data_IF_752725762803
#
_entry.id   IF_752725762803
#
_cell.length_a   1.000
_cell.length_b   1.000
_cell.length_c   1.000
_cell.angle_alpha   90.00
_cell.angle_beta   90.00
_cell.angle_gamma   90.00
#
_symmetry.space_group_name_H-M   'P 1'
#
loop_
_entity.id
_entity.type
_entity.pdbx_description
1 polymer ?
#
# COMPACT_ATOMS: atom_id res chain seq x y z
N UNK A 1 0.24 29.81 54.47
CA UNK A 1 0.82 28.76 54.60
C UNK A 1 0.13 27.90 55.35
N UNK A 2 -0.99 26.74 54.72
CA UNK A 2 -1.30 26.50 56.18
C UNK A 2 -0.56 24.55 55.38
N UNK A 3 -0.79 24.51 57.11
CA UNK A 3 0.56 23.72 57.26
C UNK A 3 -0.47 21.92 57.29
N UNK A 4 0.16 21.15 56.62
CA UNK A 4 -0.47 19.66 56.27
C UNK A 4 -0.58 18.97 57.71
N UNK A 5 -0.94 18.30 57.87
CA UNK A 5 -1.73 17.25 59.17
C UNK A 5 -1.03 16.15 58.69
N UNK A 6 0.11 15.19 59.27
CA UNK A 6 0.37 14.44 59.37
C UNK A 6 0.06 13.32 60.44
N UNK A 7 -0.17 12.59 60.02
CA UNK A 7 -0.69 11.17 60.81
C UNK A 7 -0.05 9.72 60.51
N UNK A 8 0.70 9.42 61.96
CA UNK A 8 1.20 8.22 61.48
C UNK A 8 0.57 7.03 61.95
N UNK A 9 1.29 6.08 60.87
CA UNK A 9 0.71 4.53 61.09
C UNK A 9 1.74 3.53 61.38
N UNK A 10 1.85 2.73 61.99
CA UNK A 10 2.84 1.83 62.45
C UNK A 10 2.77 0.25 61.57
N UNK A 11 3.78 -0.67 60.90
CA UNK A 11 3.63 -1.62 61.14
C UNK A 11 4.81 -2.44 61.18
N UNK A 12 4.85 -3.00 61.73
CA UNK A 12 5.85 -4.45 62.21
C UNK A 12 5.80 -5.55 61.54
N UNK A 13 7.04 -5.87 60.92
CA UNK A 13 7.44 -6.97 60.63
C UNK A 13 8.66 -7.43 61.00
N UNK A 14 8.92 -8.70 61.43
CA UNK A 14 10.11 -9.54 62.40
C UNK A 14 11.06 -9.84 61.29
N UNK A 15 12.28 -9.77 61.27
CA UNK A 15 13.41 -9.73 60.79
C UNK A 15 14.58 -9.97 62.11
N UNK A 16 15.06 -11.11 62.53
CA UNK A 16 16.63 -11.19 63.09
C UNK A 16 17.08 -10.13 63.54
N UNK A 17 16.94 -9.35 65.41
CA UNK A 17 17.54 -9.32 66.08
C UNK A 17 17.43 -7.50 66.02
N UNK A 18 17.14 -6.57 66.35
CA UNK A 18 16.77 -5.11 66.62
C UNK A 18 16.12 -4.37 66.42
N UNK A 19 14.98 -3.71 66.95
CA UNK A 19 13.95 -2.84 66.41
C UNK A 19 14.36 -1.64 66.21
N UNK A 20 14.70 -1.67 64.95
CA UNK A 20 14.95 -0.11 63.83
C UNK A 20 13.53 0.59 64.17
N UNK A 21 13.42 1.77 64.69
CA UNK A 21 11.94 2.30 64.29
C UNK A 21 12.10 3.37 63.50
N UNK A 22 12.00 2.80 62.46
CA UNK A 22 11.65 4.27 61.06
C UNK A 22 10.75 4.55 60.98
N UNK A 23 10.64 6.01 61.04
CA UNK A 23 9.29 6.69 60.72
C UNK A 23 9.80 6.95 59.28
N UNK A 24 8.71 6.67 58.15
CA UNK A 24 8.83 6.93 56.78
C UNK A 24 7.63 8.18 56.33
N UNK A 25 7.77 9.43 56.54
CA UNK A 25 7.11 10.19 56.28
C UNK A 25 5.93 10.04 54.65
N UNK A 26 4.81 9.60 54.50
CA UNK A 26 4.62 9.35 53.18
C UNK A 26 4.19 10.67 52.89
N UNK A 27 4.23 11.46 51.44
CA UNK A 27 3.66 12.67 50.93
C UNK A 27 1.93 12.31 51.00
N UNK A 28 1.24 13.59 50.83
CA UNK A 28 -0.55 13.34 50.34
C UNK A 28 -0.72 12.28 48.98
N UNK A 29 -0.16 12.43 48.46
CA UNK A 29 0.31 11.93 46.48
C UNK A 29 -0.44 10.08 46.85
N UNK A 30 0.24 9.36 48.04
CA UNK A 30 0.14 8.11 48.31
C UNK A 30 -1.29 7.33 48.57
N UNK A 31 -2.30 8.23 48.69
CA UNK A 31 -3.64 8.21 49.08
C UNK A 31 -4.80 7.89 48.72
N UNK A 32 -4.81 8.09 47.52
CA UNK A 32 -5.80 8.41 46.27
C UNK A 32 -6.04 7.21 45.39
N UNK A 33 -7.01 6.34 45.60
CA UNK A 33 -7.17 5.31 44.98
C UNK A 33 -8.49 4.49 44.90
N UNK A 34 -9.30 5.32 44.43
CA UNK A 34 -11.09 4.57 44.41
C UNK A 34 -11.94 4.95 43.12
N UNK A 35 -11.77 6.09 42.27
CA UNK A 35 -12.16 5.96 41.25
C UNK A 35 -11.68 7.04 39.96
N UNK A 36 -10.51 6.68 39.22
CA UNK A 36 -10.31 7.98 37.93
C UNK A 36 -10.97 8.51 37.67
N UNK A 37 -12.06 7.73 36.85
CA UNK A 37 -12.88 8.33 35.68
C UNK A 37 -13.87 9.49 35.97
N UNK A 38 -14.24 9.66 37.32
CA UNK A 38 -15.09 10.40 38.07
C UNK A 38 -14.01 11.78 38.32
N UNK A 39 -12.71 12.32 38.14
CA UNK A 39 -12.22 12.97 38.32
C UNK A 39 -11.87 14.02 37.01
N UNK A 40 -11.46 13.24 36.53
CA UNK A 40 -11.24 13.79 34.69
C UNK A 40 -11.42 15.18 34.42
N UNK A 41 -12.75 15.68 34.55
CA UNK A 41 -13.48 16.59 34.19
C UNK A 41 -12.57 18.11 35.24
N UNK A 42 -13.27 17.67 36.25
CA UNK A 42 -12.24 18.35 37.45
C UNK A 42 -10.49 18.62 37.45
N UNK A 43 -9.66 17.69 36.96
CA UNK A 43 -8.93 17.62 37.17
C UNK A 43 -7.85 18.27 35.84
N UNK A 44 -8.65 18.19 34.77
CA UNK A 44 -8.88 18.95 33.26
C UNK A 44 -9.04 20.44 33.48
N UNK A 45 -10.12 21.08 34.68
CA UNK A 45 -9.84 22.24 34.82
C UNK A 45 -8.82 23.51 35.46
N UNK A 46 -8.58 22.35 36.40
CA UNK A 46 -7.13 22.59 37.02
C UNK A 46 -5.77 22.56 36.26
N UNK A 47 -6.10 21.43 35.74
CA UNK A 47 -4.65 21.34 34.33
C UNK A 47 -4.82 22.80 33.69
N UNK A 48 -5.99 23.33 33.30
CA UNK A 48 -6.24 24.40 32.08
C UNK A 48 -5.50 25.76 32.96
N UNK A 49 -6.05 25.72 34.29
CA UNK A 49 -5.51 26.88 34.74
C UNK A 49 -4.43 26.82 34.88
N UNK A 50 -3.34 25.27 35.10
CA UNK A 50 -1.74 25.79 35.41
C UNK A 50 -1.25 25.37 36.80
N UNK A 51 -2.56 24.79 37.36
CA UNK A 51 -2.44 24.19 39.16
C UNK A 51 -2.16 22.76 39.04
N UNK A 52 -2.23 22.04 38.13
CA UNK A 52 -0.97 20.50 38.57
C UNK A 52 0.37 20.98 38.80
N UNK A 53 0.92 19.73 39.63
CA UNK A 53 2.35 19.40 40.13
C UNK A 53 3.09 18.88 38.43
N UNK A 54 3.96 19.35 38.31
CA UNK A 54 4.24 18.59 36.92
C UNK A 54 4.31 17.00 37.06
N UNK A 55 4.32 16.46 38.34
CA UNK A 55 4.14 14.79 38.47
C UNK A 55 2.88 14.90 38.22
N UNK A 56 1.81 15.47 38.64
CA UNK A 56 0.57 14.82 38.79
C UNK A 56 0.17 15.17 36.88
N UNK A 57 0.60 16.29 36.15
CA UNK A 57 0.14 16.76 35.40
C UNK A 57 1.04 15.63 34.02
N UNK A 58 2.11 15.04 34.15
CA UNK A 58 2.51 13.66 34.03
C UNK A 58 1.94 12.49 34.36
N UNK A 59 0.86 12.40 35.25
CA UNK A 59 0.78 10.85 35.61
C UNK A 59 -0.54 10.81 35.07
N UNK A 60 -1.26 11.54 34.29
CA UNK A 60 -2.55 11.48 34.22
C UNK A 60 -2.90 12.27 32.49
N UNK A 61 -1.14 12.45 32.12
CA UNK A 61 -1.29 13.68 30.45
C UNK A 61 -2.22 12.98 29.17
N UNK A 62 -2.54 11.56 29.33
CA UNK A 62 -2.86 10.84 28.20
C UNK A 62 -4.54 11.04 28.76
N UNK A 63 -4.72 10.64 30.20
CA UNK A 63 -6.59 10.82 30.67
C UNK A 63 -7.34 12.05 30.40
N UNK A 64 -6.18 12.93 30.68
CA UNK A 64 -6.63 14.70 30.08
C UNK A 64 -6.73 15.37 28.79
N UNK A 65 -6.03 14.66 28.13
CA UNK A 65 -5.78 14.70 26.32
C UNK A 65 -7.24 13.90 26.24
N UNK A 66 -7.43 12.79 26.42
CA UNK A 66 -8.79 12.23 25.62
C UNK A 66 -9.86 12.88 26.06
N UNK A 67 -9.94 13.10 27.61
CA UNK A 67 -11.26 14.20 28.30
C UNK A 67 -11.64 15.22 27.65
N UNK A 68 -10.12 15.98 26.70
CA UNK A 68 -10.27 17.17 26.99
C UNK A 68 -10.62 17.19 25.29
N UNK A 69 -10.71 15.99 24.31
CA UNK A 69 -11.27 15.86 23.15
C UNK A 69 -12.38 15.21 23.38
N UNK A 70 -12.71 14.41 24.23
CA UNK A 70 -14.16 14.39 24.36
C UNK A 70 -15.29 14.81 25.13
N UNK A 71 -14.30 16.34 25.57
CA UNK A 71 -15.82 17.41 26.29
C UNK A 71 -15.37 18.40 25.25
N UNK A 72 -14.99 18.01 24.03
CA UNK A 72 -14.44 19.10 22.65
C UNK A 72 -14.11 20.41 23.26
N UNK A 73 -12.76 20.07 24.51
CA UNK A 73 -12.46 21.48 25.26
C UNK A 73 -11.21 22.14 24.79
N UNK A 74 -10.87 22.79 23.28
CA UNK A 74 -10.39 22.71 22.66
C UNK A 74 -9.44 23.94 23.06
N UNK A 75 -9.27 24.99 24.20
CA UNK A 75 -8.30 25.88 24.96
C UNK A 75 -7.74 24.79 25.66
N UNK A 76 -8.32 23.92 26.67
CA UNK A 76 -7.77 23.22 27.73
C UNK A 76 -6.36 22.34 27.09
N UNK A 77 -7.17 21.41 25.57
CA UNK A 77 -6.56 20.87 24.51
C UNK A 77 -5.04 21.37 24.51
N UNK A 78 -5.05 22.61 23.95
CA UNK A 78 -3.85 23.39 23.35
C UNK A 78 -2.57 23.37 24.43
N UNK A 79 -3.92 23.74 25.98
CA UNK A 79 -2.90 24.05 26.59
C UNK A 79 -1.81 22.55 27.35
N UNK A 80 -2.90 21.27 27.04
CA UNK A 80 -1.97 20.09 27.48
C UNK A 80 -0.76 19.83 26.23
N UNK A 81 -1.33 19.99 25.21
CA UNK A 81 -0.23 19.40 23.91
C UNK A 81 1.16 19.39 24.85
N UNK A 82 2.10 19.19 24.33
CA UNK A 82 3.27 19.13 24.78
C UNK A 82 3.75 20.24 23.60
N UNK A 83 5.01 21.12 24.15
CA UNK A 83 5.09 22.17 23.60
C UNK A 83 6.73 21.75 22.39
N UNK A 84 7.22 20.36 23.04
CA UNK A 84 8.32 19.56 22.16
C UNK A 84 6.75 18.46 21.30
N UNK A 85 7.85 18.02 20.06
CA UNK A 85 6.94 16.65 19.71
C UNK A 85 6.42 15.69 20.80
N UNK A 86 5.46 15.16 20.13
CA UNK A 86 4.41 14.38 20.82
C UNK A 86 4.78 13.09 19.68
N UNK A 87 4.75 11.84 20.47
CA UNK A 87 5.25 10.21 19.98
C UNK A 87 4.15 10.34 18.77
N UNK A 88 4.79 9.84 17.36
CA UNK A 88 3.84 10.34 16.76
C UNK A 88 2.27 9.13 16.28
N UNK A 89 2.19 8.00 17.26
CA UNK A 89 1.93 7.15 17.00
C UNK A 89 0.82 7.51 17.95
N UNK A 90 0.88 7.91 19.29
CA UNK A 90 0.06 8.86 20.32
C UNK A 90 -0.25 9.84 19.85
N UNK A 91 -0.18 10.81 18.79
CA UNK A 91 -0.92 11.39 18.45
C UNK A 91 -1.77 11.45 17.39
N UNK A 92 -1.72 10.22 16.23
CA UNK A 92 -2.54 9.72 15.15
C UNK A 92 -3.62 9.01 16.12
N UNK A 93 -3.81 8.34 17.02
CA UNK A 93 -4.59 7.72 18.34
C UNK A 93 -5.02 8.95 18.84
N UNK A 94 -5.05 10.09 18.92
CA UNK A 94 -5.85 11.42 19.52
C UNK A 94 -6.13 11.66 18.67
N UNK A 95 -5.82 12.01 17.25
CA UNK A 95 -6.80 12.64 16.23
C UNK A 95 -7.52 11.54 15.38
N UNK A 96 -7.72 10.31 15.60
CA UNK A 96 -8.37 9.67 15.15
C UNK A 96 -9.89 9.63 16.08
N UNK A 97 -9.50 9.40 17.58
CA UNK A 97 -10.33 9.71 18.87
C UNK A 97 -10.97 10.92 18.69
N UNK A 98 -10.87 11.85 18.35
CA UNK A 98 -11.71 13.14 17.79
C UNK A 98 -12.56 13.28 17.06
N UNK A 99 -12.14 12.43 15.61
CA UNK A 99 -13.33 11.98 14.68
C UNK A 99 -14.18 11.25 15.27
N UNK A 100 -13.85 9.86 15.79
CA UNK A 100 -14.63 9.15 16.52
C UNK A 100 -15.54 9.83 17.85
N UNK A 101 -15.27 10.15 18.00
CA UNK A 101 -16.01 11.60 18.99
C UNK A 101 -16.81 12.91 18.55
N UNK A 102 -16.91 12.95 17.08
CA UNK A 102 -17.49 14.35 16.44
C UNK A 102 -16.93 15.56 17.19
N UNK A 103 -15.80 15.38 17.99
CA UNK A 103 -15.20 16.31 18.64
C UNK A 103 -15.06 17.90 17.60
N UNK A 104 -15.29 18.78 16.33
CA UNK A 104 -14.71 19.55 15.27
C UNK A 104 -13.51 20.31 16.28
N UNK A 105 -13.93 21.14 17.48
CA UNK A 105 -13.22 22.09 17.85
C UNK A 105 -11.74 21.72 18.30
N UNK A 106 -11.57 20.49 19.04
CA UNK A 106 -10.43 19.48 18.92
C UNK A 106 -9.81 18.94 17.81
N UNK A 107 -10.81 18.73 17.02
CA UNK A 107 -10.03 18.37 15.32
C UNK A 107 -9.39 19.49 15.17
N UNK A 108 -9.67 20.51 15.18
CA UNK A 108 -9.13 21.69 14.49
C UNK A 108 -8.03 21.99 15.40
N UNK A 109 -7.96 21.91 17.00
CA UNK A 109 -6.87 21.83 17.53
C UNK A 109 -5.44 20.97 17.09
N UNK A 110 -5.80 19.87 17.20
CA UNK A 110 -4.87 18.99 16.52
C UNK A 110 -4.08 19.13 15.24
N UNK A 111 -5.07 19.41 14.27
CA UNK A 111 -4.63 19.87 12.87
C UNK A 111 -3.66 21.27 12.60
N UNK A 112 -3.96 22.22 13.41
CA UNK A 112 -3.18 23.18 13.93
C UNK A 112 -1.74 22.59 14.34
N UNK A 113 -1.87 21.64 15.35
CA UNK A 113 -0.46 21.18 16.00
C UNK A 113 0.35 20.08 15.17
N UNK A 114 -0.94 19.29 14.43
CA UNK A 114 -0.13 18.92 13.29
C UNK A 114 1.38 19.27 12.36
N UNK A 115 0.24 20.73 11.39
CA UNK A 115 1.13 21.45 11.11
C UNK A 115 2.03 22.61 11.47
N UNK A 116 2.57 22.52 12.93
CA UNK A 116 3.61 22.95 13.87
C UNK A 116 4.37 22.10 13.96
N UNK A 117 4.54 20.97 13.57
CA UNK A 117 5.20 19.92 14.27
C UNK A 117 5.28 18.53 13.43
N UNK A 118 4.82 18.29 12.39
CA UNK A 118 4.96 17.41 12.03
C UNK A 118 5.11 17.70 10.38
N UNK A 119 6.10 17.26 9.48
CA UNK A 119 6.31 17.51 7.88
C UNK A 119 4.96 16.32 7.56
N UNK A 120 4.47 16.95 6.43
CA UNK A 120 3.49 16.09 5.58
C UNK A 120 4.06 14.39 5.46
N UNK A 121 5.16 14.59 4.74
CA UNK A 121 6.05 13.25 4.65
C UNK A 121 6.19 11.95 5.81
N UNK A 122 6.15 13.27 6.69
CA UNK A 122 6.10 12.25 8.18
C UNK A 122 4.87 11.62 8.74
N UNK A 123 3.89 11.88 8.71
CA UNK A 123 2.51 11.70 8.67
C UNK A 123 1.80 11.17 7.79
N UNK A 124 2.35 11.04 6.67
CA UNK A 124 1.69 10.08 5.65
C UNK A 124 2.42 9.10 5.54
N UNK A 125 3.66 8.92 6.33
CA UNK A 125 4.66 7.50 6.82
C UNK A 125 3.72 6.56 7.63
N UNK A 126 3.06 7.61 8.93
CA UNK A 126 2.28 7.00 10.08
C UNK A 126 1.11 6.47 9.25
N UNK A 127 0.33 7.10 8.55
CA UNK A 127 -1.13 6.82 8.19
C UNK A 127 -1.11 5.71 7.33
N UNK A 128 -0.29 5.60 7.08
CA UNK A 128 0.27 4.29 5.69
C UNK A 128 0.91 3.67 7.16
N UNK A 129 1.13 3.45 8.21
CA UNK A 129 1.64 2.30 8.44
C UNK A 129 0.48 2.20 9.43
N UNK A 130 -0.65 2.89 10.20
CA UNK A 130 -1.54 2.48 10.14
C UNK A 130 -2.70 2.08 9.26
N UNK A 131 -2.33 2.22 8.26
CA UNK A 131 -3.21 1.42 7.11
C UNK A 131 -2.90 0.18 6.93
N UNK A 132 -1.64 0.07 6.61
CA UNK A 132 -0.68 -1.23 6.39
C UNK A 132 -1.31 -2.19 8.05
N UNK A 133 -1.22 -1.56 9.26
CA UNK A 133 -1.61 -2.57 10.40
C UNK A 133 -2.94 -3.12 10.60
N UNK A 134 -4.48 -1.95 9.72
CA UNK A 134 -5.52 -2.84 9.62
C UNK A 134 -5.69 -3.14 8.21
N UNK A 135 -4.95 -2.96 7.20
CA UNK A 135 -4.56 -3.74 6.26
C UNK A 135 -4.05 -5.92 6.63
N UNK A 136 -3.50 -5.66 7.85
CA UNK A 136 -3.02 -7.06 8.29
C UNK A 136 -1.73 -6.81 7.28
N UNK A 137 -1.45 -6.39 7.02
CA UNK A 137 0.11 -6.08 6.15
C UNK A 137 1.40 -6.14 7.57
N UNK A 138 2.27 -7.18 7.80
CA UNK A 138 2.91 -7.29 8.60
C UNK A 138 4.04 -5.64 8.10
N UNK A 139 4.66 -4.77 8.95
CA UNK A 139 6.04 -4.05 8.33
C UNK A 139 7.24 -4.27 9.12
N UNK A 140 7.63 -5.52 8.71
CA UNK A 140 8.87 -5.84 10.11
C UNK A 140 10.26 -5.34 9.60
N UNK A 141 10.92 -5.38 11.03
CA UNK A 141 11.86 -4.67 11.16
C UNK A 141 12.75 -5.05 10.64
N UNK A 142 14.47 -4.27 10.07
CA UNK A 142 15.20 -5.02 9.35
C UNK A 142 15.81 -6.68 9.86
N UNK A 143 16.03 -6.98 11.39
CA UNK A 143 15.97 -8.39 11.64
C UNK A 143 15.16 -9.49 11.38
N UNK A 144 14.13 -8.95 11.16
CA UNK A 144 12.99 -9.88 10.98
C UNK A 144 13.14 -9.95 9.59
N UNK A 145 13.15 -8.79 8.50
CA UNK A 145 12.84 -8.99 7.35
C UNK A 145 14.47 -9.90 7.20
N UNK A 146 15.45 -9.78 7.67
CA UNK A 146 16.77 -11.13 7.40
C UNK A 146 16.41 -12.19 7.40
N UNK A 147 15.72 -12.66 8.32
CA UNK A 147 14.99 -13.77 9.03
C UNK A 147 13.86 -14.68 7.83
N UNK A 148 13.51 -13.75 7.56
CA UNK A 148 11.93 -13.51 6.79
C UNK A 148 12.63 -13.45 4.86
N UNK A 149 13.65 -13.12 4.42
CA UNK A 149 13.55 -12.92 3.39
C UNK A 149 15.08 -13.11 3.13
N UNK A 150 15.41 -13.86 2.24
CA UNK A 150 17.29 -13.63 1.38
C UNK A 150 17.35 -12.22 0.73
N UNK A 151 18.72 -11.54 1.80
CA UNK A 151 18.73 -10.68 1.07
C UNK A 151 19.90 -10.46 0.59
N UNK A 152 20.26 -9.48 -0.34
CA UNK A 152 21.52 -9.30 -1.20
C UNK A 152 21.71 -8.09 -1.58
N UNK A 153 23.08 -7.56 -0.62
CA UNK A 153 23.61 -6.15 -0.52
C UNK A 153 24.11 -6.21 -2.24
N UNK A 154 23.90 -4.75 -2.93
CA UNK A 154 24.02 -4.42 -3.79
C UNK A 154 24.76 -2.74 -3.86
N UNK A 155 25.88 -2.52 -4.96
CA UNK A 155 26.37 -0.71 -4.53
C UNK A 155 25.16 -0.01 -4.39
N UNK A 156 24.20 -0.57 -5.32
CA UNK A 156 23.33 0.59 -5.48
C UNK A 156 22.18 0.57 -4.19
N UNK A 157 21.95 -0.64 -3.46
CA UNK A 157 20.90 -0.55 -2.85
C UNK A 157 20.95 -2.31 -1.69
N UNK A 158 19.92 -2.60 -1.58
CA UNK A 158 19.14 -4.44 -1.22
C UNK A 158 18.24 -4.93 -1.91
N UNK A 159 18.45 -6.38 -2.56
CA UNK A 159 17.51 -6.60 -3.14
C UNK A 159 16.84 -8.23 -2.82
N UNK A 160 15.86 -8.23 -2.60
CA UNK A 160 15.01 -9.37 -1.99
C UNK A 160 14.96 -10.40 -2.99
N UNK A 161 15.75 -11.74 -2.57
CA UNK A 161 16.13 -12.79 -3.77
C UNK A 161 15.46 -14.35 -2.89
N UNK A 162 14.14 -14.21 -1.97
CA UNK A 162 13.95 -15.01 -2.31
C UNK A 162 13.40 -15.03 -0.52
N UNK A 163 12.01 -15.71 -0.20
CA UNK A 163 11.57 -15.52 0.97
C UNK A 163 12.10 -17.09 1.92
N UNK A 164 12.33 -16.92 2.88
CA UNK A 164 12.54 -18.53 4.28
C UNK A 164 10.91 -18.79 4.67
N UNK A 165 9.90 -18.30 5.04
CA UNK A 165 8.57 -17.93 5.59
C UNK A 165 7.63 -17.81 4.68
N UNK A 166 6.79 -18.38 4.73
CA UNK A 166 5.67 -18.51 3.94
C UNK A 166 4.30 -18.23 3.60
N UNK A 167 3.76 -17.98 5.31
CA UNK A 167 1.87 -18.02 5.82
C UNK A 167 2.21 -16.36 5.90
N UNK A 168 2.76 -15.06 5.61
CA UNK A 168 2.15 -14.13 6.08
C UNK A 168 2.47 -12.88 4.86
N UNK A 169 1.51 -12.47 4.44
CA UNK A 169 1.83 -11.27 3.74
C UNK A 169 2.59 -10.04 5.08
N UNK A 170 3.87 -9.56 4.23
CA UNK A 170 4.53 -8.38 4.41
C UNK A 170 4.87 -7.46 3.67
N UNK A 171 4.55 -6.11 4.34
CA UNK A 171 5.20 -4.87 3.79
C UNK A 171 6.56 -4.55 3.57
N UNK A 172 6.72 -4.60 2.01
CA UNK A 172 8.46 -4.18 1.10
C UNK A 172 8.57 -3.02 1.60
N UNK A 173 9.84 -2.59 3.08
CA UNK A 173 10.05 -1.20 3.08
C UNK A 173 11.24 -0.67 1.96
N UNK A 174 10.91 0.86 1.59
CA UNK A 174 11.88 1.66 0.94
C UNK A 174 13.39 1.30 1.03
N UNK A 175 13.61 0.63 2.24
CA UNK A 175 14.81 0.88 2.84
C UNK A 175 15.17 0.02 3.68
N UNK A 176 16.11 -1.30 3.34
CA UNK A 176 16.68 -2.09 4.61
C UNK A 176 18.01 -1.80 5.01
N UNK A 177 18.02 -1.50 6.25
CA UNK A 177 19.63 -1.11 6.85
C UNK A 177 20.20 0.45 6.31
N UNK A 178 19.26 1.02 6.21
CA UNK A 178 19.56 2.24 5.30
C UNK A 178 19.40 2.92 4.44
N UNK A 179 19.97 1.42 3.33
CA UNK A 179 19.71 1.69 1.93
C UNK A 179 18.26 1.11 1.05
N UNK A 180 18.25 1.61 -0.01
CA UNK A 180 17.36 1.77 -0.65
C UNK A 180 17.23 -0.15 -0.92
N UNK A 181 15.86 -0.15 -0.85
CA UNK A 181 15.35 -1.61 -1.58
C UNK A 181 15.27 -1.06 -3.09
N UNK A 182 16.22 -2.34 -3.62
CA UNK A 182 16.35 -1.81 -5.48
C UNK A 182 15.92 -2.66 -6.12
N UNK A 183 15.25 -4.34 -5.44
CA UNK A 183 14.75 -5.05 -6.09
C UNK A 183 14.33 -6.26 -5.16
N UNK A 184 12.92 -7.14 -5.83
CA UNK A 184 12.55 -8.22 -5.53
C UNK A 184 12.11 -9.07 -6.28
N UNK A 185 12.89 -10.35 -6.20
CA UNK A 185 12.80 -11.86 -6.90
C UNK A 185 11.77 -12.13 -7.16
N UNK A 186 10.98 -12.98 -8.37
CA UNK A 186 10.41 -13.82 -8.42
C UNK A 186 10.18 -14.81 -7.68
N UNK A 187 11.35 -15.20 -7.14
CA UNK A 187 11.32 -16.15 -5.74
C UNK A 187 10.76 -15.52 -4.57
N UNK A 188 10.82 -14.21 -3.77
CA UNK A 188 10.18 -13.56 -2.99
C UNK A 188 8.68 -14.19 -2.99
N UNK A 189 7.70 -14.27 -4.07
CA UNK A 189 6.41 -14.09 -3.77
C UNK A 189 5.86 -15.36 -4.02
N UNK A 190 5.27 -15.03 -2.66
CA UNK A 190 4.49 -16.63 -2.58
C UNK A 190 3.14 -16.51 -1.41
N UNK A 191 2.12 -14.91 -2.11
CA UNK A 191 0.44 -15.52 -1.68
C UNK A 191 -0.15 -14.63 -2.72
N UNK A 192 -1.05 -15.23 -3.42
CA UNK A 192 -2.12 -14.56 -4.47
C UNK A 192 -2.42 -13.27 -3.75
N UNK A 193 -2.53 -13.34 -2.35
CA UNK A 193 -3.38 -11.65 -1.83
C UNK A 193 -2.72 -10.60 -1.04
N UNK A 194 -1.23 -10.31 -1.50
CA UNK A 194 -0.24 -9.71 -0.93
C UNK A 194 0.38 -8.65 -2.33
N UNK A 195 -0.56 -7.71 -2.49
CA UNK A 195 0.13 -6.62 -3.58
C UNK A 195 1.13 -5.45 -3.05
N UNK A 196 2.37 -5.34 -2.92
CA UNK A 196 2.73 -4.38 -2.20
C UNK A 196 2.87 -3.28 -3.36
N UNK A 197 2.45 -1.76 -3.06
CA UNK A 197 2.89 -0.69 -3.83
C UNK A 197 4.08 -0.22 -3.45
N UNK A 198 4.36 0.09 -5.24
CA UNK A 198 6.05 0.64 -5.26
C UNK A 198 6.10 2.20 -5.79
N UNK A 199 6.17 3.20 -5.53
CA UNK A 199 6.52 4.61 -5.65
C UNK A 199 7.85 4.50 -5.35
N UNK A 200 8.36 5.02 -6.97
CA UNK A 200 9.44 5.67 -7.58
C UNK A 200 9.22 6.76 -8.47
N UNK A 201 10.13 7.44 -8.05
CA UNK A 201 10.04 9.02 -9.34
C UNK A 201 11.56 8.49 -10.04
N UNK A 202 11.80 8.58 -11.11
CA UNK A 202 12.44 8.49 -12.45
C UNK A 202 12.94 9.81 -13.27
N UNK A 203 14.12 10.45 -13.12
CA UNK A 203 14.14 11.45 -13.73
C UNK A 203 14.20 11.36 -15.67
N UNK A 204 14.09 12.13 -16.25
CA UNK A 204 13.63 11.90 -17.73
C UNK A 204 14.98 11.70 -18.68
N UNK A 205 14.47 10.60 -19.04
CA UNK A 205 15.24 10.50 -20.83
C UNK A 205 14.21 10.43 -21.52
N UNK A 206 13.72 11.40 -22.07
CA UNK A 206 13.16 12.63 -23.34
C UNK A 206 13.49 12.11 -24.42
N UNK A 207 13.69 11.13 -25.09
CA UNK A 207 13.83 10.38 -26.45
C UNK A 207 12.24 10.49 -27.22
N UNK A 208 11.96 11.51 -27.63
CA UNK A 208 10.76 11.28 -28.07
C UNK A 208 10.87 9.82 -29.12
N UNK A 209 9.85 8.67 -29.39
CA UNK A 209 10.34 7.53 -29.95
C UNK A 209 10.12 8.05 -31.32
N UNK A 210 11.68 8.13 -32.18
CA UNK A 210 11.71 7.80 -33.25
C UNK A 210 10.78 6.33 -34.00
N UNK A 211 9.83 6.76 -34.52
CA UNK A 211 9.04 5.90 -34.40
C UNK A 211 9.23 5.25 -36.11
N UNK A 212 10.34 4.76 -35.93
CA UNK A 212 10.76 4.43 -37.36
C UNK A 212 10.51 2.91 -37.82
N UNK A 213 9.70 3.12 -38.50
CA UNK A 213 8.16 2.31 -38.73
C UNK A 213 7.07 1.40 -38.30
N UNK A 214 7.44 -0.01 -37.51
CA UNK A 214 5.94 -0.42 -37.47
C UNK A 214 6.12 -0.05 -35.43
N UNK A 215 6.83 0.20 -35.11
CA UNK A 215 7.30 -0.48 -33.55
C UNK A 215 8.50 0.49 -32.70
N UNK A 216 7.81 0.99 -31.55
CA UNK A 216 8.43 1.86 -30.48
C UNK A 216 8.92 1.26 -29.30
N UNK A 217 10.05 2.30 -28.70
CA UNK A 217 10.25 1.40 -27.05
C UNK A 217 9.65 2.54 -25.90
N UNK A 218 8.98 1.99 -24.96
CA UNK A 218 8.50 2.41 -23.64
C UNK A 218 8.12 1.68 -22.63
N UNK A 219 8.74 2.16 -21.45
CA UNK A 219 9.20 1.48 -20.55
C UNK A 219 9.75 0.13 -20.61
N UNK A 220 9.95 -0.29 -19.03
CA UNK A 220 10.84 -1.25 -18.89
C UNK A 220 10.67 -2.69 -17.92
N UNK A 221 10.98 -3.63 -18.26
CA UNK A 221 10.63 -4.85 -17.50
C UNK A 221 12.09 -5.37 -17.05
N UNK A 222 11.85 -5.64 -15.77
CA UNK A 222 12.87 -6.44 -15.15
C UNK A 222 12.97 -8.07 -15.14
N UNK A 223 14.71 -8.43 -15.36
CA UNK A 223 13.95 -9.55 -16.11
C UNK A 223 14.35 -10.94 -14.85
N UNK A 224 13.70 -12.25 -15.13
CA UNK A 224 14.20 -13.06 -14.01
C UNK A 224 15.54 -13.23 -13.23
N UNK A 225 16.32 -12.79 -13.86
CA UNK A 225 17.85 -13.06 -13.20
C UNK A 225 18.79 -11.53 -13.16
N UNK A 226 18.27 -10.40 -12.36
CA UNK A 226 19.43 -9.56 -11.87
C UNK A 226 20.00 -8.76 -12.99
N UNK A 227 19.88 -7.28 -12.99
CA UNK A 227 20.62 -6.17 -13.37
C UNK A 227 20.48 -5.94 -14.88
N UNK A 228 19.67 -6.07 -15.82
CA UNK A 228 19.64 -5.65 -16.59
C UNK A 228 17.96 -5.32 -17.27
N UNK A 229 17.61 -4.03 -17.13
CA UNK A 229 16.06 -3.14 -17.30
C UNK A 229 16.44 -3.62 -18.69
N UNK A 230 15.73 -4.06 -19.59
CA UNK A 230 14.99 -4.60 -20.94
C UNK A 230 14.26 -3.59 -21.62
N UNK A 231 14.32 -2.62 -22.49
CA UNK A 231 13.21 -2.14 -22.84
C UNK A 231 11.58 -2.44 -24.02
N UNK A 232 11.01 -2.35 -23.05
CA UNK A 232 9.67 -2.75 -23.36
C UNK A 232 9.70 -2.15 -25.34
N UNK A 233 9.58 -3.55 -25.91
CA UNK A 233 8.80 -3.02 -27.22
C UNK A 233 7.51 -3.03 -27.64
N UNK A 234 7.20 -2.56 -28.29
CA UNK A 234 5.53 -2.16 -29.16
C UNK A 234 5.56 -2.25 -30.38
N UNK A 235 4.91 -2.84 -31.03
CA UNK A 235 4.39 -3.14 -31.97
C UNK A 235 2.80 -2.25 -32.28
N UNK A 236 3.08 -1.28 -33.48
CA UNK A 236 1.54 -0.51 -33.54
C UNK A 236 0.71 -1.37 -34.82
N UNK A 237 -0.07 -1.29 -33.83
CA UNK A 237 -1.18 -2.44 -34.69
C UNK A 237 -2.12 -1.12 -35.26
N UNK A 238 -2.47 -0.09 -35.06
CA UNK A 238 -3.31 1.30 -35.86
C UNK A 238 -2.90 2.14 -35.83
N UNK A 239 -3.14 2.94 -36.71
CA UNK A 239 -2.85 4.49 -36.26
C UNK A 239 -3.92 5.33 -36.73
N UNK A 240 -4.09 6.26 -35.51
CA UNK A 240 -5.08 7.33 -35.81
C UNK A 240 -4.65 8.78 -35.72
N UNK A 241 -5.30 9.98 -36.08
CA UNK A 241 -4.82 11.17 -36.17
C UNK A 241 -4.51 11.54 -34.59
N UNK A 242 -3.19 11.67 -34.33
CA UNK A 242 -2.03 12.01 -33.33
C UNK A 242 -1.75 11.09 -32.06
N UNK A 243 -2.44 9.69 -32.44
CA UNK A 243 -2.61 8.35 -31.59
C UNK A 243 -2.41 7.02 -32.12
N UNK A 244 -1.84 6.30 -31.68
CA UNK A 244 -1.44 4.46 -31.96
C UNK A 244 -1.90 3.35 -31.29
N UNK A 245 -2.55 2.46 -31.57
CA UNK A 245 -2.98 1.45 -30.72
C UNK A 245 -1.26 0.36 -31.10
N UNK A 246 -0.71 -0.31 -30.06
CA UNK A 246 0.12 -0.82 -30.06
C UNK A 246 0.33 -2.05 -28.97
N UNK A 247 1.13 -3.02 -29.08
CA UNK A 247 1.03 -4.63 -28.79
C UNK A 247 1.86 -4.46 -28.18
N UNK A 248 2.56 -4.87 -26.99
CA UNK A 248 3.82 -5.51 -26.40
C UNK A 248 4.28 -6.63 -27.56
N UNK A 249 5.46 -6.45 -28.12
CA UNK A 249 6.38 -7.23 -28.80
C UNK A 249 6.62 -8.61 -27.98
N UNK A 250 6.62 -8.95 -26.90
CA UNK A 250 6.84 -10.03 -25.91
C UNK A 250 6.01 -10.64 -25.13
N UNK A 251 5.37 -11.39 -24.17
CA UNK A 251 4.71 -11.47 -23.10
C UNK A 251 5.77 -10.67 -22.03
N UNK A 252 4.99 -9.85 -21.03
CA UNK A 252 5.11 -9.33 -19.68
C UNK A 252 5.68 -9.89 -18.58
N UNK A 253 4.64 -11.13 -18.08
CA UNK A 253 4.59 -12.31 -16.99
C UNK A 253 3.71 -13.07 -17.99
N UNK A 254 3.78 -14.03 -16.78
CA UNK A 254 2.99 -15.21 -16.59
C UNK A 254 2.06 -15.19 -15.54
N UNK A 255 0.97 -15.39 -15.95
CA UNK A 255 -0.17 -14.85 -15.06
C UNK A 255 -1.48 -15.63 -15.37
N UNK A 256 -2.32 -15.87 -14.20
CA UNK A 256 -3.89 -16.99 -14.32
C UNK A 256 -4.63 -14.92 -14.66
N UNK A 257 -5.73 -15.00 -15.32
CA UNK A 257 -6.68 -14.07 -15.95
C UNK A 257 -7.29 -13.68 -14.54
N UNK A 258 -7.47 -14.79 -13.77
CA UNK A 258 -8.42 -14.62 -12.29
C UNK A 258 -7.34 -15.28 -11.14
N UNK A 259 -7.09 -15.08 -10.27
CA UNK A 259 -6.86 -16.17 -9.15
C UNK A 259 -7.41 -17.21 -8.54
N UNK A 260 -8.75 -16.98 -8.92
CA UNK A 260 -9.42 -18.23 -8.41
C UNK A 260 -10.29 -19.01 -9.70
N UNK A 261 -11.19 -19.91 -9.61
CA UNK A 261 -12.05 -20.64 -10.14
C UNK A 261 -13.46 -20.14 -10.59
N UNK A 262 -13.73 -18.54 -10.53
CA UNK A 262 -15.14 -18.22 -10.96
C UNK A 262 -15.57 -17.85 -11.95
N UNK A 263 -17.13 -17.18 -12.01
CA UNK A 263 -17.31 -16.12 -13.32
C UNK A 263 -16.86 -14.95 -13.25
N UNK A 264 -16.04 -14.29 -14.30
CA UNK A 264 -15.38 -13.31 -14.14
C UNK A 264 -15.40 -12.26 -15.20
N UNK A 265 -15.64 -11.21 -15.43
CA UNK A 265 -15.21 -10.84 -16.98
C UNK A 265 -14.09 -9.75 -16.71
N UNK A 266 -13.47 -8.84 -18.17
CA UNK A 266 -12.72 -8.14 -17.79
C UNK A 266 -12.87 -7.53 -16.86
N UNK A 267 -13.88 -6.54 -16.69
CA UNK A 267 -14.09 -5.42 -15.44
C UNK A 267 -13.47 -6.10 -14.19
N UNK A 268 -13.74 -7.43 -13.85
CA UNK A 268 -13.55 -7.92 -12.51
C UNK A 268 -12.78 -8.77 -12.37
N UNK A 269 -11.63 -9.14 -13.08
CA UNK A 269 -10.59 -10.02 -13.83
C UNK A 269 -9.41 -9.21 -12.85
N UNK A 270 -8.48 -10.05 -12.03
CA UNK A 270 -7.47 -9.72 -11.13
C UNK A 270 -6.44 -9.42 -12.33
N UNK A 271 -6.12 -10.05 -13.47
CA UNK A 271 -4.90 -9.39 -14.50
C UNK A 271 -5.41 -7.81 -14.85
N UNK A 272 -6.37 -7.58 -15.15
CA UNK A 272 -6.98 -5.99 -15.64
C UNK A 272 -5.97 -4.93 -14.39
N UNK A 273 -6.49 -5.39 -12.83
CA UNK A 273 -5.78 -4.51 -11.86
C UNK A 273 -4.85 -4.76 -11.96
N UNK A 274 -3.66 -5.91 -12.47
CA UNK A 274 -2.00 -5.84 -12.00
C UNK A 274 -2.21 -4.79 -13.01
N UNK A 275 -2.28 -5.41 -14.30
CA UNK A 275 -2.00 -4.91 -15.45
C UNK A 275 -1.72 -2.73 -15.32
N UNK A 276 -2.90 -2.10 -14.72
CA UNK A 276 -3.03 -0.99 -14.62
C UNK A 276 -2.56 -0.50 -13.10
N UNK A 277 -2.49 -1.40 -12.11
CA UNK A 277 -2.65 -1.29 -10.79
C UNK A 277 -1.01 -1.01 -10.57
N UNK A 278 -0.45 -2.45 -11.24
CA UNK A 278 1.11 -2.93 -10.77
C UNK A 278 2.07 -2.68 -11.56
N UNK A 279 1.76 -3.36 -13.11
CA UNK A 279 2.46 -3.27 -13.97
C UNK A 279 2.78 -1.83 -14.80
N UNK A 280 1.50 -1.03 -14.74
CA UNK A 280 1.62 0.33 -15.45
C UNK A 280 2.77 1.22 -14.97
N UNK A 281 2.76 1.29 -13.03
CA UNK A 281 3.36 2.31 -12.14
C UNK A 281 5.05 1.54 -11.84
N UNK A 282 4.75 0.19 -12.23
CA UNK A 282 6.52 -0.44 -11.82
C UNK A 282 6.90 0.12 -13.33
N UNK A 283 6.76 -0.30 -14.33
CA UNK A 283 7.18 -0.65 -15.66
C UNK A 283 7.59 0.93 -16.31
N UNK A 284 6.28 1.83 -15.84
CA UNK A 284 6.83 3.27 -16.73
C UNK A 284 6.72 4.19 -15.97
N UNK A 285 7.85 5.43 -16.16
CA UNK A 285 7.76 6.72 -15.65
C UNK A 285 6.40 7.61 -15.82
N UNK A 286 6.44 8.58 -15.10
CA UNK A 286 5.19 9.51 -15.03
C UNK A 286 5.31 10.17 -16.19
N UNK A 287 6.58 10.63 -16.57
CA UNK A 287 6.55 11.39 -17.65
C UNK A 287 6.75 10.48 -19.38
N UNK A 288 6.34 8.80 -19.16
CA UNK A 288 5.86 7.97 -20.18
C UNK A 288 4.60 7.69 -19.75
N UNK A 289 3.63 7.86 -18.50
CA UNK A 289 2.83 7.34 -18.46
C UNK A 289 1.91 8.32 -19.06
N UNK A 290 2.13 9.95 -18.77
CA UNK A 290 1.57 11.15 -19.78
C UNK A 290 1.05 10.78 -21.21
N UNK A 291 2.04 9.75 -21.76
CA UNK A 291 1.66 9.38 -23.19
C UNK A 291 1.43 8.25 -23.69
N UNK A 292 0.71 7.52 -22.55
CA UNK A 292 -0.12 6.27 -22.65
C UNK A 292 -1.49 7.11 -21.75
N UNK A 293 -2.67 6.51 -23.28
CA UNK A 293 -4.07 7.11 -23.54
C UNK A 293 -4.64 6.57 -22.60
N UNK A 294 -5.95 6.78 -21.93
CA UNK A 294 -6.66 6.14 -21.48
C UNK A 294 -7.76 5.67 -22.30
N UNK A 295 -8.24 4.07 -22.29
CA UNK A 295 -8.81 3.72 -23.69
C UNK A 295 -10.09 3.22 -22.90
N UNK A 296 -11.26 4.05 -23.75
CA UNK A 296 -12.79 3.40 -23.09
C UNK A 296 -12.51 1.45 -24.13
N UNK A 297 -12.00 0.90 -23.26
CA UNK A 297 -12.21 -0.61 -23.80
C UNK A 297 -13.44 -1.38 -23.25
N UNK A 298 -13.97 -1.82 -24.79
CA UNK A 298 -15.02 -2.27 -24.77
C UNK A 298 -15.48 -3.68 -24.52
N UNK A 299 -15.51 -4.54 -24.12
CA UNK A 299 -15.56 -6.03 -24.55
C UNK A 299 -16.46 -7.07 -25.16
N UNK A 300 -16.68 -6.78 -26.62
CA UNK A 300 -18.12 -7.80 -26.79
C UNK A 300 -18.14 -9.02 -26.38
N UNK A 301 -19.58 -9.72 -25.87
CA UNK A 301 -20.13 -10.96 -25.73
C UNK A 301 -19.20 -11.84 -26.94
N UNK A 302 -19.11 -12.72 -26.27
CA UNK A 302 -18.28 -13.98 -27.16
C UNK A 302 -19.68 -14.47 -28.12
N UNK A 303 -18.88 -13.88 -29.64
CA UNK A 303 -19.86 -14.51 -30.55
C UNK A 303 -20.32 -16.01 -30.41
N UNK A 304 -19.18 -16.92 -30.40
CA UNK A 304 -19.53 -18.42 -30.47
C UNK A 304 -20.77 -18.62 -29.12
N UNK A 305 -20.53 -17.87 -28.01
CA UNK A 305 -21.27 -18.82 -27.40
C UNK A 305 -22.06 -17.62 -26.09
N UNK A 306 -22.33 -16.41 -26.74
CA UNK A 306 -23.48 -15.47 -25.98
C UNK A 306 -22.56 -15.24 -24.66
N UNK A 307 -21.65 -15.04 -24.34
CA UNK A 307 -21.34 -15.12 -22.71
C UNK A 307 -20.73 -13.37 -22.74
N UNK A 308 -21.48 -12.96 -21.69
CA UNK A 308 -21.23 -11.56 -21.61
C UNK A 308 -19.54 -11.00 -21.45
N UNK A 309 -19.52 -10.11 -22.33
CA UNK A 309 -18.21 -9.59 -22.02
C UNK A 309 -18.16 -9.07 -21.18
N UNK A 310 -18.69 -8.10 -20.44
CA UNK A 310 -18.98 -7.38 -18.83
C UNK A 310 -19.21 -5.78 -19.06
N UNK A 311 -19.10 -4.74 -17.90
CA UNK A 311 -19.01 -3.61 -18.16
C UNK A 311 -18.02 -2.83 -19.11
N UNK A 312 -18.56 -1.77 -20.17
CA UNK A 312 -17.41 -1.00 -20.22
C UNK A 312 -16.20 -0.71 -19.00
N UNK A 313 -14.67 -0.66 -19.68
CA UNK A 313 -14.10 0.02 -18.59
C UNK A 313 -13.40 1.13 -19.09
N UNK A 314 -12.75 1.94 -18.41
CA UNK A 314 -11.71 2.75 -18.88
C UNK A 314 -9.85 2.48 -18.18
N UNK A 315 -9.07 1.77 -19.19
CA UNK A 315 -8.31 1.17 -18.96
C UNK A 315 -6.81 1.95 -19.96
N UNK A 316 -5.42 2.20 -19.02
CA UNK A 316 -4.31 2.48 -20.20
C UNK A 316 -3.71 1.51 -20.35
N UNK A 317 -3.81 -0.03 -20.28
CA UNK A 317 -3.57 -1.16 -20.91
C UNK A 317 -4.23 -2.13 -20.65
N UNK A 318 -4.49 -3.16 -21.51
CA UNK A 318 -5.45 -3.79 -21.75
C UNK A 318 -5.27 -5.30 -22.50
N UNK A 319 -5.93 -6.52 -22.18
CA UNK A 319 -5.30 -7.52 -23.49
C UNK A 319 -6.30 -6.54 -24.76
N UNK A 320 -5.91 -7.44 -26.05
CA UNK A 320 -6.90 -7.29 -26.96
C UNK A 320 -8.29 -8.52 -27.35
N UNK A 321 -9.02 -7.98 -27.51
CA UNK A 321 -10.28 -9.12 -28.08
C UNK A 321 -9.89 -9.91 -28.94
N UNK A 322 -10.74 -11.25 -28.86
CA UNK A 322 -10.39 -12.02 -29.96
C UNK A 322 -10.82 -11.13 -31.48
N UNK A 323 -11.61 -10.57 -30.97
CA UNK A 323 -11.85 -9.76 -32.98
C UNK A 323 -10.76 -8.89 -32.96
N UNK A 324 -10.46 -7.57 -32.17
CA UNK A 324 -9.12 -7.50 -32.31
C UNK A 324 -7.77 -8.01 -33.11
N UNK A 325 -7.68 -9.34 -31.54
CA UNK A 325 -6.63 -9.69 -32.52
C UNK A 325 -6.59 -10.81 -33.45
N UNK A 326 -7.89 -11.11 -34.11
CA UNK A 326 -8.14 -11.87 -35.78
C UNK A 326 -7.91 -10.51 -36.60
N UNK A 327 -7.97 -9.26 -36.04
CA UNK A 327 -8.32 -8.46 -37.10
C UNK A 327 -7.09 -7.20 -37.32
N UNK A 328 -6.16 -6.91 -36.59
CA UNK A 328 -5.30 -6.10 -36.31
C UNK A 328 -4.12 -6.71 -36.53
N UNK A 329 -3.84 -7.63 -36.58
CA UNK A 329 -2.85 -9.03 -36.30
C UNK A 329 -2.70 -9.34 -38.00
N UNK A 330 -1.85 -9.22 -39.07
CA UNK A 330 -1.73 -10.34 -40.41
C UNK A 330 -1.51 -11.22 -40.61
N UNK A 331 -1.53 -12.16 -39.77
CA UNK A 331 -1.50 -13.71 -39.59
C UNK A 331 -1.11 -14.07 -38.35
N UNK A 332 -1.81 -15.45 -38.23
CA UNK A 332 -1.46 -16.44 -36.87
C UNK A 332 -0.12 -15.70 -36.48
N UNK A 333 1.15 -16.06 -37.36
CA UNK A 333 2.29 -16.02 -37.37
C UNK A 333 2.79 -14.41 -36.72
N UNK A 334 1.64 -13.72 -36.73
CA UNK A 334 2.37 -12.34 -36.45
C UNK A 334 1.96 -12.15 -34.42
N UNK A 335 0.98 -13.10 -34.24
CA UNK A 335 0.33 -13.48 -32.87
C UNK A 335 1.11 -14.13 -32.58
N UNK A 336 1.25 -15.13 -33.02
CA UNK A 336 2.36 -16.21 -32.47
C UNK A 336 3.59 -15.73 -31.24
N UNK A 337 3.65 -16.19 -29.82
CA UNK A 337 4.48 -16.09 -28.88
C UNK A 337 5.31 -17.49 -29.10
N UNK A 338 5.10 -18.11 -29.52
CA UNK A 338 5.42 -19.72 -28.78
C UNK A 338 4.86 -20.14 -27.57
N UNK A 339 3.93 -19.74 -26.81
CA UNK A 339 3.06 -19.86 -25.45
C UNK A 339 1.96 -19.05 -25.99
N UNK A 340 0.83 -20.14 -24.84
CA UNK A 340 -0.46 -19.90 -24.87
C UNK A 340 -0.37 -18.12 -23.84
N UNK A 341 -1.31 -16.89 -24.67
CA UNK A 341 -1.36 -16.11 -24.32
C UNK A 341 -3.10 -15.48 -24.10
N UNK A 342 -3.64 -15.29 -23.04
CA UNK A 342 -4.65 -14.22 -22.62
C UNK A 342 -5.31 -13.15 -23.80
N UNK A 343 -6.66 -13.21 -23.71
CA UNK A 343 -7.46 -11.88 -24.47
C UNK A 343 -8.37 -12.31 -23.70
N UNK A 344 -8.85 -10.54 -23.42
CA UNK A 344 -10.41 -10.22 -22.94
C UNK A 344 -11.57 -10.44 -22.99
N UNK A 345 -11.39 -11.45 -24.03
CA UNK A 345 -12.68 -11.79 -24.61
C UNK A 345 -12.95 -13.11 -23.69
N UNK A 346 -14.25 -13.11 -23.49
CA UNK A 346 -15.16 -14.72 -22.32
C UNK A 346 -14.81 -15.39 -22.95
N UNK A 347 -14.62 -16.69 -22.53
CA UNK A 347 -14.53 -18.12 -23.26
C UNK A 347 -15.88 -18.81 -23.48
N UNK A 348 -16.28 -20.19 -22.93
CA UNK A 348 -17.24 -20.72 -23.13
C UNK A 348 -18.47 -20.17 -22.10
N UNK A 349 -18.14 -20.20 -20.91
CA UNK A 349 -18.82 -19.39 -20.04
C UNK A 349 -17.79 -17.91 -19.42
N UNK A 350 -18.02 -17.64 -18.19
CA UNK A 350 -17.16 -16.54 -17.58
C UNK A 350 -16.24 -17.11 -16.72
N UNK A 351 -16.37 -18.59 -16.66
CA UNK A 351 -15.18 -18.64 -15.94
C UNK A 351 -14.14 -19.76 -16.67
N UNK A 352 -14.13 -18.93 -18.19
CA UNK A 352 -13.28 -19.38 -18.70
C UNK A 352 -12.51 -17.76 -19.83
N UNK A 353 -11.32 -17.38 -20.07
CA UNK A 353 -11.25 -16.74 -20.96
C UNK A 353 -10.56 -17.18 -22.55
N UNK A 354 -10.73 -16.32 -23.64
CA UNK A 354 -10.07 -16.68 -24.64
C UNK A 354 -8.81 -16.50 -24.68
N UNK A 355 -7.93 -17.19 -25.86
CA UNK A 355 -6.98 -17.63 -25.96
C UNK A 355 -6.11 -17.53 -27.32
N UNK A 356 -5.03 -17.18 -27.23
CA UNK A 356 -4.19 -17.50 -28.79
C UNK A 356 -3.04 -18.30 -28.11
N UNK A 357 -3.21 -19.71 -29.24
CA UNK A 357 -2.33 -20.54 -29.42
C UNK A 357 -0.81 -19.98 -29.21
N UNK A 358 0.11 -21.24 -29.15
CA UNK A 358 1.50 -20.53 -29.34
C UNK A 358 1.98 -20.60 -30.71
N UNK A 359 1.29 -20.84 -32.06
CA UNK A 359 0.91 -21.19 -33.22
C UNK A 359 0.37 -19.57 -33.40
N UNK A 360 -0.45 -18.61 -32.84
CA UNK A 360 -1.15 -17.74 -32.58
C UNK A 360 -2.29 -17.58 -33.23
N UNK A 361 -3.13 -18.87 -33.60
CA UNK A 361 -4.60 -18.77 -33.42
C UNK A 361 -5.08 -18.91 -32.38
N UNK A 362 -6.44 -17.91 -32.69
CA UNK A 362 -7.82 -17.52 -31.65
C UNK A 362 -8.39 -18.59 -31.56
N UNK A 363 -8.17 -18.87 -30.00
CA UNK A 363 -9.07 -19.94 -29.25
C UNK A 363 -10.27 -19.63 -28.54
N UNK A 364 -11.63 -19.13 -29.24
CA UNK A 364 -12.53 -18.34 -28.44
C UNK A 364 -13.28 -19.53 -27.62
N UNK A 365 -13.16 -20.86 -27.50
CA UNK A 365 -13.41 -21.43 -26.23
C UNK A 365 -13.15 -21.34 -25.02
N UNK A 366 -11.67 -20.89 -25.09
CA UNK A 366 -10.71 -20.43 -24.13
C UNK A 366 -10.06 -21.68 -23.22
N UNK A 367 -9.87 -20.76 -21.59
CA UNK A 367 -9.11 -21.61 -20.81
C UNK A 367 -9.61 -21.16 -19.43
N UNK A 368 -9.31 -22.16 -18.61
CA UNK A 368 -9.78 -21.28 -17.33
C UNK A 368 -9.66 -20.59 -16.90
N UNK A 369 -10.40 -19.68 -16.33
CA UNK A 369 -9.32 -18.07 -15.68
C UNK A 369 -8.44 -18.77 -14.83
N UNK A 370 -8.50 -19.62 -13.89
CA UNK A 370 -7.37 -19.51 -13.09
C UNK A 370 -6.20 -20.30 -13.56
N UNK A 371 -6.07 -20.71 -14.79
CA UNK A 371 -4.83 -21.35 -15.45
C UNK A 371 -3.89 -20.30 -15.45
N UNK A 372 -2.12 -20.82 -14.61
CA UNK A 372 -1.41 -19.94 -14.29
C UNK A 372 -0.13 -19.92 -14.77
N UNK A 373 -0.35 -20.64 -16.37
CA UNK A 373 0.80 -21.00 -17.21
C UNK A 373 0.47 -19.98 -18.50
N UNK A 374 -0.13 -19.26 -18.67
CA UNK A 374 -0.55 -18.08 -19.66
C UNK A 374 0.27 -16.93 -19.48
N UNK A 375 0.58 -16.65 -20.71
CA UNK A 375 1.51 -15.32 -20.97
C UNK A 375 0.46 -14.12 -20.86
N UNK A 376 0.99 -13.29 -20.67
CA UNK A 376 0.16 -11.81 -20.79
C UNK A 376 0.76 -10.91 -21.44
N UNK A 377 -0.18 -10.22 -22.78
CA UNK A 377 0.56 -9.37 -23.76
C UNK A 377 -0.66 -7.95 -24.00
N UNK A 378 -0.07 -7.16 -23.32
CA UNK A 378 -0.62 -5.86 -23.06
C UNK A 378 -0.49 -5.26 -24.19
N UNK A 379 -1.62 -4.33 -24.42
CA UNK A 379 -1.30 -3.41 -25.75
C UNK A 379 -2.29 -1.98 -25.19
N UNK A 380 -1.90 -1.28 -25.62
CA UNK A 380 -2.12 0.59 -25.09
C UNK A 380 -2.43 1.30 -26.34
N UNK A 381 -3.12 2.40 -26.24
CA UNK A 381 -3.45 3.73 -26.71
C UNK A 381 -1.96 4.34 -26.67
N UNK A 382 -1.18 5.06 -27.31
CA UNK A 382 -0.25 5.97 -27.35
C UNK A 382 -0.18 7.18 -27.78
N UNK A 383 0.32 8.20 -27.42
CA UNK A 383 0.59 9.17 -28.28
C UNK A 383 1.92 9.65 -29.17
N UNK A 384 1.50 9.89 -30.31
CA UNK A 384 2.60 9.86 -31.08
C UNK A 384 3.16 11.24 -31.33
#
# INVERSE_FOLDING_TARGET
MSKKKEIPVQFFLPIGGGLVNQCCFVSEDELEEKDPAARLPALLDRAAAGELSARTLSRFRDELLREAVRSDRAEALARLLPKKRMGPQRFAALLSFAESCRSPDAAAVLLAYRRAHYTTAEFDALEQRELDRELGLCAPDESELRRLFRLRYLKEGVCICGARETQRSYGIPAAIGGRPVVGVDAAAFYTPDAMPCVSRAFAADLRAPSIEGDSFLLGRAMEKRGCAETPLAWRVLRREEGRALAVCERAVAVLPYHGELREVTWESCDLRHWLNGVFLPLCFTAAERERILPAAVETPDNCNFGTPGGARTEDFLFLPSAEEASALFKSDAERALGQWWWLRTPGFDNTFAATVTPDGAVVRIGSFVDTDDYAVRPAMWVKL
#
